data_IF_831271754961
#
_entry.id   IF_831271754961
#
_cell.length_a   1.000
_cell.length_b   1.000
_cell.length_c   1.000
_cell.angle_alpha   90.00
_cell.angle_beta   90.00
_cell.angle_gamma   90.00
#
_symmetry.space_group_name_H-M   'P 1'
#
loop_
_entity.id
_entity.type
_entity.pdbx_description
1 polymer ?
#
# COMPACT_ATOMS: atom_id res chain seq x y z
N UNK A 1 6.23 -25.18 -15.97
CA UNK A 1 4.58 -24.71 -15.91
C UNK A 1 4.47 -23.14 -15.71
N UNK A 2 4.58 -22.62 -17.04
CA UNK A 2 4.32 -21.09 -16.99
C UNK A 2 2.84 -21.10 -16.72
N UNK A 3 2.10 -21.42 -16.39
CA UNK A 3 0.95 -20.98 -16.37
C UNK A 3 1.40 -20.63 -14.23
N UNK A 4 1.41 -21.65 -13.50
CA UNK A 4 1.45 -22.13 -12.11
C UNK A 4 2.65 -20.43 -12.00
N UNK A 5 3.27 -20.38 -12.38
CA UNK A 5 4.25 -19.17 -11.77
C UNK A 5 3.70 -17.70 -11.99
N UNK A 6 2.94 -17.55 -13.39
CA UNK A 6 2.32 -16.31 -13.53
C UNK A 6 1.34 -16.12 -12.41
N UNK A 7 0.28 -17.20 -11.60
CA UNK A 7 -0.63 -17.12 -10.67
C UNK A 7 0.33 -16.95 -9.78
N UNK A 8 0.83 -17.77 -9.54
CA UNK A 8 1.83 -17.74 -8.18
C UNK A 8 2.60 -16.28 -7.71
N UNK A 9 2.85 -15.28 -8.92
CA UNK A 9 3.16 -14.16 -9.13
C UNK A 9 2.01 -13.22 -8.67
N UNK A 10 1.01 -13.37 -9.44
CA UNK A 10 -0.35 -12.93 -8.93
C UNK A 10 -1.20 -13.03 -7.32
N UNK A 11 -0.78 -13.93 -7.10
CA UNK A 11 -1.20 -14.62 -5.21
C UNK A 11 -0.14 -13.21 -5.20
N UNK A 12 0.71 -13.25 -5.04
CA UNK A 12 2.25 -12.62 -4.20
C UNK A 12 1.68 -11.49 -4.70
N UNK A 13 1.57 -10.41 -5.45
CA UNK A 13 1.73 -9.05 -5.74
C UNK A 13 -0.05 -8.80 -5.13
N UNK A 14 -0.89 -10.06 -5.10
CA UNK A 14 -1.86 -9.31 -4.58
C UNK A 14 -2.11 -9.38 -2.82
N UNK A 15 -1.41 -9.64 -2.56
CA UNK A 15 -0.53 -10.41 -1.03
C UNK A 15 0.34 -8.53 -0.58
N UNK A 16 0.43 -8.17 -1.66
CA UNK A 16 1.58 -7.06 -1.05
C UNK A 16 0.88 -5.91 -1.37
N UNK A 17 -0.49 -6.12 -2.49
CA UNK A 17 -1.30 -4.85 -1.92
C UNK A 17 -2.33 -4.70 -1.00
N UNK A 18 -2.75 -5.80 -0.91
CA UNK A 18 -3.41 -6.01 0.75
C UNK A 18 -3.06 -5.50 2.05
N UNK A 19 -1.57 -5.85 1.84
CA UNK A 19 0.02 -5.21 3.33
C UNK A 19 -0.09 -3.90 3.02
N UNK A 20 0.19 -3.30 1.94
CA UNK A 20 0.22 -2.01 1.62
C UNK A 20 -1.17 -1.30 2.10
N UNK A 21 -2.41 -1.32 1.86
CA UNK A 21 -3.32 -0.82 1.91
C UNK A 21 -3.60 -1.00 3.26
N UNK A 22 -3.50 -2.36 4.07
CA UNK A 22 -3.49 -2.21 5.87
C UNK A 22 -2.67 -1.05 6.08
N UNK A 23 -1.24 -0.83 5.48
CA UNK A 23 -0.49 -0.07 6.30
C UNK A 23 -0.95 1.99 6.09
N UNK A 24 -1.73 1.96 4.77
CA UNK A 24 -2.12 2.98 4.57
C UNK A 24 -3.54 3.08 5.83
N UNK A 25 -4.11 2.38 6.14
CA UNK A 25 -5.47 2.21 7.13
C UNK A 25 -4.74 2.31 8.26
N UNK A 26 -3.50 1.83 8.44
CA UNK A 26 -2.73 1.69 10.07
C UNK A 26 -2.52 3.36 10.18
N UNK A 27 -1.74 3.99 9.43
CA UNK A 27 -1.50 5.20 9.75
C UNK A 27 -2.71 6.11 9.48
N UNK A 28 -3.83 6.20 8.47
CA UNK A 28 -4.86 7.07 9.03
C UNK A 28 -5.70 6.91 10.59
N UNK A 29 -5.96 5.66 11.00
CA UNK A 29 -6.13 5.09 12.44
C UNK A 29 -5.09 5.81 13.39
N UNK A 30 -3.93 6.07 13.41
CA UNK A 30 -2.89 6.51 14.19
C UNK A 30 -3.22 7.98 14.27
N UNK A 31 -2.87 8.52 13.19
CA UNK A 31 -3.53 9.74 12.43
C UNK A 31 -4.85 10.30 13.41
N UNK A 32 -6.02 9.60 13.24
CA UNK A 32 -7.25 10.01 14.06
C UNK A 32 -7.23 9.60 15.87
N UNK A 33 -6.21 8.33 15.97
CA UNK A 33 -6.36 8.08 17.82
C UNK A 33 -5.57 9.15 18.19
N UNK A 34 -4.48 9.58 17.41
CA UNK A 34 -3.25 10.66 17.83
C UNK A 34 -2.82 11.36 17.00
N UNK A 35 -3.81 12.47 16.95
CA UNK A 35 -3.41 13.85 15.69
C UNK A 35 -2.08 14.20 16.87
N UNK A 36 -1.25 14.34 15.66
CA UNK A 36 0.63 15.10 16.07
C UNK A 36 0.13 16.66 16.52
N UNK A 37 0.94 16.61 17.72
CA UNK A 37 1.36 17.95 18.16
C UNK A 37 1.75 19.12 17.04
N UNK A 38 2.21 18.94 16.18
CA UNK A 38 3.14 19.73 14.73
C UNK A 38 2.85 19.59 14.10
N UNK A 39 2.10 20.62 13.23
CA UNK A 39 1.98 20.28 11.78
C UNK A 39 3.07 19.87 10.89
N UNK A 40 4.30 19.81 11.07
CA UNK A 40 5.79 19.18 10.64
C UNK A 40 5.28 17.58 10.60
N UNK A 41 4.44 16.92 11.99
CA UNK A 41 4.79 15.67 11.75
C UNK A 41 3.53 15.17 11.29
N UNK A 42 2.61 15.78 10.84
CA UNK A 42 1.50 15.92 10.50
C UNK A 42 2.13 15.43 8.55
N UNK A 43 2.71 16.47 8.10
CA UNK A 43 3.15 16.10 6.99
C UNK A 43 3.66 15.31 6.35
N UNK A 44 4.89 15.01 7.62
CA UNK A 44 6.11 13.73 7.41
C UNK A 44 4.41 12.45 6.97
N UNK A 45 3.48 12.40 8.21
CA UNK A 45 2.41 10.95 8.01
C UNK A 45 2.34 10.96 7.06
N UNK A 46 1.36 11.92 6.27
CA UNK A 46 0.89 11.92 4.93
C UNK A 46 1.78 12.52 3.89
N UNK A 47 2.50 12.23 3.83
CA UNK A 47 3.81 11.94 2.78
C UNK A 47 4.17 10.98 3.02
N UNK A 48 4.34 9.90 3.79
CA UNK A 48 4.20 8.82 4.01
C UNK A 48 3.25 7.77 3.37
N UNK A 49 1.75 8.22 3.62
CA UNK A 49 0.65 7.56 3.12
C UNK A 49 0.54 7.63 2.04
N UNK A 50 0.95 9.21 1.06
CA UNK A 50 1.19 9.22 -0.24
C UNK A 50 2.15 8.35 -1.21
N UNK A 51 3.33 7.69 0.02
CA UNK A 51 3.91 7.21 -1.05
C UNK A 51 3.52 5.63 -0.46
N UNK A 52 2.94 4.91 0.33
CA UNK A 52 2.15 4.30 0.37
C UNK A 52 1.58 4.00 -0.49
N UNK A 53 0.33 5.12 -1.16
CA UNK A 53 -0.84 5.17 -2.33
C UNK A 53 0.07 4.94 -3.50
N UNK A 54 0.91 4.97 -3.82
CA UNK A 54 1.83 5.37 -5.25
C UNK A 54 2.41 3.60 -5.44
N UNK A 55 2.89 3.03 -3.95
CA UNK A 55 3.47 2.02 -4.10
C UNK A 55 1.82 0.84 -4.36
N UNK A 56 0.91 1.40 -4.33
CA UNK A 56 -0.17 0.29 -3.90
C UNK A 56 -0.58 0.63 -5.55
N UNK A 57 -1.00 1.35 -6.31
CA UNK A 57 -1.19 1.58 -7.48
C UNK A 57 -0.19 0.91 -7.99
N UNK A 58 1.25 1.03 -8.19
CA UNK A 58 2.12 0.57 -8.71
C UNK A 58 1.91 -1.12 -8.96
N UNK A 59 1.70 -1.85 -8.18
CA UNK A 59 1.24 -2.56 -7.60
C UNK A 59 -0.26 -3.40 -8.20
N UNK A 60 -1.08 -2.77 -8.66
CA UNK A 60 -2.26 -2.75 -8.91
C UNK A 60 -2.23 -2.88 -10.05
N UNK A 61 -1.67 -1.65 -11.01
CA UNK A 61 -0.88 -1.78 -12.16
C UNK A 61 -0.47 -3.54 -12.83
N UNK A 62 0.91 -4.02 -12.02
CA UNK A 62 1.43 -5.01 -12.56
C UNK A 62 0.26 -6.22 -12.32
N UNK A 63 -0.59 -6.34 -11.18
CA UNK A 63 -1.56 -7.58 -11.47
C UNK A 63 -2.33 -7.14 -12.57
N UNK A 64 -2.46 -6.00 -12.61
CA UNK A 64 -3.70 -6.13 -14.70
C UNK A 64 -2.72 -6.54 -15.55
N UNK A 65 -1.58 -5.77 -16.08
CA UNK A 65 -0.71 -6.68 -16.62
C UNK A 65 -1.18 -8.24 -16.74
N UNK A 66 -0.44 -8.80 -14.93
CA UNK A 66 -1.00 -10.06 -15.69
C UNK A 66 -2.10 -10.85 -16.06
N UNK A 67 -3.24 -9.81 -15.77
CA UNK A 67 -4.34 -10.40 -15.75
C UNK A 67 -4.93 -10.47 -17.14
#
# INVERSE_FOLDING_TARGET
MCTDTKESLRIFLTQQFRDVEEDIETISNYISCNPPETSGELLKLRELQRKYREIAASIKNEIVKLG
#
